data_IF_129302418314
#
_entry.id   IF_129302418314
#
_cell.length_a   1.000
_cell.length_b   1.000
_cell.length_c   1.000
_cell.angle_alpha   90.00
_cell.angle_beta   90.00
_cell.angle_gamma   90.00
#
_symmetry.space_group_name_H-M   'P 1'
#
loop_
_entity.id
_entity.type
_entity.pdbx_description
1 polymer ?
#
# COMPACT_ATOMS: atom_id res chain seq x y z
N UNK A 1 -1.02 -3.19 13.95
CA UNK A 1 0.58 -2.41 14.04
C UNK A 1 1.04 -1.70 12.93
N UNK A 2 0.67 -1.72 11.73
CA UNK A 2 1.15 -0.85 10.73
C UNK A 2 -0.19 0.41 10.97
N UNK A 3 -0.98 0.07 10.64
CA UNK A 3 -2.39 0.84 11.17
C UNK A 3 -2.34 2.15 11.83
N UNK A 4 -1.67 1.47 13.22
CA UNK A 4 -1.42 1.97 14.57
C UNK A 4 -0.24 3.68 14.41
N UNK A 5 0.38 2.54 13.42
CA UNK A 5 1.48 3.92 12.73
C UNK A 5 1.16 4.82 11.97
N UNK A 6 0.02 4.63 11.11
CA UNK A 6 -0.47 4.98 10.04
C UNK A 6 -1.21 6.16 10.81
N UNK A 7 -1.76 6.49 11.95
CA UNK A 7 -2.85 7.27 12.01
C UNK A 7 -1.56 8.28 13.39
N UNK A 8 -0.47 8.03 13.55
CA UNK A 8 0.20 9.41 13.60
C UNK A 8 0.83 10.44 12.47
N UNK A 9 0.66 11.57 12.18
CA UNK A 9 0.81 12.20 11.50
C UNK A 9 2.44 12.45 10.83
N UNK A 10 3.20 11.98 12.04
CA UNK A 10 4.76 11.91 11.81
C UNK A 10 5.60 10.52 11.31
N UNK A 11 4.86 10.00 10.51
CA UNK A 11 5.31 8.55 10.41
C UNK A 11 7.15 8.99 9.99
N UNK A 12 8.16 7.86 10.22
CA UNK A 12 9.09 7.74 9.16
C UNK A 12 9.13 5.81 8.70
N UNK A 13 9.45 5.94 7.42
CA UNK A 13 9.16 4.97 6.94
C UNK A 13 10.27 4.11 7.29
N UNK A 14 11.50 4.38 7.44
CA UNK A 14 12.64 3.78 7.88
C UNK A 14 12.57 2.98 9.52
N UNK A 15 11.53 3.73 10.18
CA UNK A 15 11.65 3.17 11.88
C UNK A 15 10.52 1.72 11.28
N UNK A 16 9.36 2.47 10.79
CA UNK A 16 7.94 1.34 10.75
C UNK A 16 9.06 0.03 9.17
N UNK A 17 9.98 -0.07 8.85
CA UNK A 17 10.80 -1.02 8.26
C UNK A 17 11.45 -1.70 9.35
N UNK A 18 11.86 -0.87 9.96
CA UNK A 18 12.75 -2.18 11.24
C UNK A 18 11.73 -2.38 12.19
N UNK A 19 10.44 -2.26 12.34
CA UNK A 19 9.72 -2.59 13.43
C UNK A 19 9.12 -3.85 12.76
N UNK A 20 8.88 -3.41 11.43
CA UNK A 20 8.53 -4.91 10.68
C UNK A 20 9.03 -5.97 9.98
N UNK A 21 10.50 -5.77 10.29
CA UNK A 21 11.95 -6.45 9.99
C UNK A 21 11.77 -8.11 11.20
N UNK A 22 11.55 -7.72 11.83
CA UNK A 22 11.18 -8.79 13.55
C UNK A 22 9.91 -10.09 12.56
N UNK A 23 8.94 -8.97 12.52
CA UNK A 23 7.96 -9.97 11.77
C UNK A 23 7.82 -10.31 10.90
N UNK A 24 8.51 -9.62 9.69
CA UNK A 24 8.43 -10.24 8.45
C UNK A 24 9.64 -10.30 8.09
N UNK A 25 10.57 -10.76 8.14
CA UNK A 25 12.21 -10.73 7.86
C UNK A 25 12.62 -9.64 7.35
N UNK A 26 13.96 -9.50 7.47
CA UNK A 26 14.46 -7.91 6.23
C UNK A 26 14.14 -7.94 4.92
N UNK A 27 14.06 -8.90 4.21
CA UNK A 27 13.64 -8.92 2.59
C UNK A 27 12.41 -8.39 1.69
N UNK A 28 11.43 -9.03 2.84
CA UNK A 28 10.08 -9.16 2.82
C UNK A 28 9.35 -7.60 3.52
N UNK A 29 10.03 -7.15 5.02
CA UNK A 29 9.55 -6.04 5.30
C UNK A 29 10.03 -4.66 4.62
N UNK A 30 11.40 -5.06 3.74
CA UNK A 30 11.28 -4.21 2.55
C UNK A 30 10.82 -3.99 1.24
N UNK A 31 10.30 -4.83 0.98
CA UNK A 31 9.49 -4.71 -0.04
C UNK A 31 7.82 -4.16 0.10
N UNK A 32 7.16 -4.79 1.28
CA UNK A 32 6.00 -4.16 1.60
C UNK A 32 6.32 -2.97 2.17
N UNK A 33 7.63 -2.14 2.66
CA UNK A 33 6.84 -0.66 2.87
C UNK A 33 7.38 0.21 1.97
N UNK A 34 8.18 -0.31 0.83
CA UNK A 34 8.53 0.32 -0.29
C UNK A 34 6.95 0.54 -1.13
N UNK A 35 5.89 -1.06 -1.31
CA UNK A 35 4.99 -0.61 -1.92
C UNK A 35 4.11 -0.48 -1.05
N UNK A 36 3.80 0.04 -0.03
CA UNK A 36 3.42 0.64 0.98
C UNK A 36 3.55 2.40 0.74
N UNK A 37 4.80 2.76 1.10
CA UNK A 37 5.25 4.34 0.40
C UNK A 37 4.44 4.71 -0.41
N UNK A 38 4.99 3.45 -1.56
CA UNK A 38 4.57 4.48 -3.09
C UNK A 38 2.89 4.59 -3.16
N UNK A 39 1.82 3.67 -2.64
CA UNK A 39 0.69 4.15 -2.60
C UNK A 39 0.49 5.27 -1.60
N UNK A 40 1.01 5.65 -0.20
CA UNK A 40 0.78 6.72 0.52
C UNK A 40 1.36 7.86 -0.37
N UNK A 41 2.17 7.91 -0.91
CA UNK A 41 2.51 9.33 -1.49
C UNK A 41 1.47 9.26 -3.27
N UNK A 42 1.43 8.22 -4.00
CA UNK A 42 0.46 8.25 -4.65
C UNK A 42 -1.02 8.66 -4.81
N UNK A 43 -2.12 8.24 -3.22
CA UNK A 43 -2.84 9.02 -2.83
C UNK A 43 -3.19 10.30 -1.89
N UNK A 44 -1.83 10.90 -1.44
CA UNK A 44 -1.58 11.78 -0.72
C UNK A 44 -1.56 13.19 -2.06
N UNK A 45 -1.04 12.61 -3.22
CA UNK A 45 -0.77 13.31 -4.94
C UNK A 45 -2.39 13.25 -5.44
N UNK A 46 -3.30 12.57 -5.18
CA UNK A 46 -4.88 12.12 -5.88
C UNK A 46 -5.78 13.25 -4.96
N UNK A 47 -6.36 13.97 -5.59
CA UNK A 47 -7.20 15.16 -5.56
C UNK A 47 -8.27 14.18 -4.20
N UNK A 48 -8.62 13.00 -4.19
CA UNK A 48 -9.63 11.88 -3.51
C UNK A 48 -8.96 11.44 -2.12
N UNK A 49 -7.59 11.63 -2.27
CA UNK A 49 -6.93 10.48 -1.11
C UNK A 49 -6.91 9.20 -1.67
N UNK A 50 -6.92 8.86 -2.44
CA UNK A 50 -6.92 7.56 -3.24
C UNK A 50 -6.02 7.23 -4.16
N UNK A 51 -5.05 6.33 -3.97
CA UNK A 51 -3.91 6.04 -4.73
C UNK A 51 -4.59 5.55 -6.33
N UNK A 52 -3.92 5.87 -7.53
CA UNK A 52 -4.29 5.96 -8.70
C UNK A 52 -4.32 4.15 -9.39
N UNK A 53 -3.10 2.91 -8.54
CA UNK A 53 -3.08 2.18 -8.47
C UNK A 53 -4.49 1.05 -8.04
N UNK A 54 -4.83 1.31 -7.27
CA UNK A 54 -5.69 0.43 -5.90
C UNK A 54 -7.70 1.12 -7.29
N UNK A 55 -7.40 2.13 -8.05
CA UNK A 55 -8.62 2.74 -9.08
C UNK A 55 -8.17 1.71 -9.76
N UNK A 56 -7.09 1.47 -11.06
CA UNK A 56 -6.73 1.06 -11.40
C UNK A 56 -7.22 -0.34 -11.20
N UNK A 57 -6.64 -1.27 -10.07
CA UNK A 57 -6.83 -2.60 -9.92
C UNK A 57 -8.25 -3.04 -9.63
N UNK A 58 -9.29 -1.87 -9.49
CA UNK A 58 -10.65 -2.09 -9.03
C UNK A 58 -11.45 -2.73 -10.63
N UNK A 59 -10.70 -1.41 -11.35
CA UNK A 59 -11.04 -1.38 -13.08
C UNK A 59 -10.88 -2.61 -13.37
N UNK A 60 -9.46 -3.51 -13.53
CA UNK A 60 -9.75 -4.24 -13.62
C UNK A 60 -10.26 -6.04 -13.30
N UNK A 61 -10.31 -5.64 -12.30
CA UNK A 61 -11.24 -6.46 -11.59
C UNK A 61 -12.64 -6.64 -11.62
N UNK A 62 -13.19 -5.90 -12.12
CA UNK A 62 -14.53 -5.29 -12.56
C UNK A 62 -14.80 -6.18 -14.30
N UNK A 63 -13.53 -5.52 -14.64
CA UNK A 63 -13.23 -6.06 -16.38
C UNK A 63 -13.54 -7.82 -16.46
N UNK A 64 -12.47 -8.35 -15.42
CA UNK A 64 -12.35 -9.86 -15.21
C UNK A 64 -14.07 -10.21 -14.73
N UNK A 65 -14.74 -10.19 -14.01
CA UNK A 65 -16.06 -10.27 -13.48
C UNK A 65 -17.04 -10.37 -14.84
N UNK A 66 -16.79 -9.50 -15.89
CA UNK A 66 -17.91 -9.46 -17.11
C UNK A 66 -17.37 -10.33 -18.33
N UNK A 67 -16.50 -11.10 -18.28
CA UNK A 67 -15.78 -11.94 -19.18
C UNK A 67 -16.68 -13.21 -18.61
N UNK A 68 -17.48 -13.52 -19.31
CA UNK A 68 -18.21 -14.96 -19.02
C UNK A 68 -17.06 -15.67 -19.03
N UNK A 69 -17.14 -16.35 -18.00
CA UNK A 69 -16.31 -18.07 -18.10
C UNK A 69 -16.60 -19.29 -19.15
N UNK A 70 -15.86 -18.84 -20.11
CA UNK A 70 -16.30 -19.90 -21.09
C UNK A 70 -16.17 -21.63 -20.65
#
# INVERSE_FOLDING_TARGET
>A
FVFNQLEDKSIDPKMMQINLTDFLGGSKARLFIGELWALLASGQSSPDGIPAELIEMKKKELQKRKIPSD
#
